data_IF_830425337768
#
_entry.id   IF_830425337768
#
_cell.length_a   1.000
_cell.length_b   1.000
_cell.length_c   1.000
_cell.angle_alpha   90.00
_cell.angle_beta   90.00
_cell.angle_gamma   90.00
#
_symmetry.space_group_name_H-M   'P 1'
#
loop_
_entity.id
_entity.type
_entity.pdbx_description
1 polymer ?
#
# COMPACT_ATOMS: atom_id res chain seq x y z
N UNK A 1 -14.07 -14.47 18.71
CA UNK A 1 -12.94 -14.75 18.79
C UNK A 1 -12.13 -13.83 18.20
N UNK A 2 -11.20 -13.28 18.76
CA UNK A 2 -10.30 -11.83 18.88
C UNK A 2 -9.01 -12.22 18.17
N UNK A 3 -8.29 -12.28 16.74
CA UNK A 3 -7.10 -13.04 16.95
C UNK A 3 -7.33 -13.04 15.65
N UNK A 4 -6.01 -13.08 14.22
CA UNK A 4 -5.40 -11.85 14.36
C UNK A 4 -6.21 -10.62 13.71
N UNK A 5 -5.28 -9.19 13.51
CA UNK A 5 -5.53 -8.15 12.62
C UNK A 5 -4.26 -8.37 12.22
N UNK A 6 -4.31 -7.86 10.80
CA UNK A 6 -2.36 -8.26 9.79
C UNK A 6 -1.34 -6.84 10.86
N UNK A 7 -1.95 -6.14 11.13
CA UNK A 7 -0.96 -5.08 11.55
C UNK A 7 -0.56 -5.50 13.39
N UNK A 8 -1.68 -6.28 14.11
CA UNK A 8 -1.04 -7.12 15.34
C UNK A 8 -0.01 -7.93 15.18
N UNK A 9 0.26 -8.74 13.54
CA UNK A 9 0.93 -9.46 13.40
C UNK A 9 2.25 -9.29 13.13
N UNK A 10 2.21 -8.14 12.21
CA UNK A 10 3.18 -7.24 11.14
C UNK A 10 3.88 -6.65 12.73
N UNK A 11 3.45 -5.93 13.71
CA UNK A 11 4.09 -5.58 14.90
C UNK A 11 4.71 -6.23 15.76
N UNK A 12 4.16 -7.53 16.05
CA UNK A 12 5.27 -8.67 16.78
C UNK A 12 6.17 -8.82 15.68
N UNK A 13 6.66 -8.59 14.25
CA UNK A 13 8.08 -8.74 13.30
C UNK A 13 8.34 -7.45 13.08
N UNK A 14 8.18 -6.53 13.50
CA UNK A 14 9.10 -5.19 13.57
C UNK A 14 10.58 -5.33 12.95
N UNK A 15 11.16 -6.17 14.50
CA UNK A 15 11.99 -5.91 14.14
C UNK A 15 12.93 -7.14 13.08
N UNK A 16 12.19 -7.13 11.85
CA UNK A 16 12.77 -7.65 10.62
C UNK A 16 12.45 -6.29 9.46
N UNK A 17 12.01 -5.40 10.10
CA UNK A 17 12.33 -4.02 9.20
C UNK A 17 13.46 -3.15 10.22
N UNK A 18 14.75 -3.23 9.38
CA UNK A 18 16.14 -2.91 9.96
C UNK A 18 16.08 -1.29 9.31
N UNK A 19 15.29 -0.92 8.54
CA UNK A 19 15.79 1.02 7.43
C UNK A 19 14.16 1.23 7.77
N UNK A 20 14.86 2.51 7.58
CA UNK A 20 13.25 3.22 6.99
C UNK A 20 13.58 4.68 6.26
N UNK A 21 12.68 5.00 5.01
CA UNK A 21 13.03 6.04 4.64
C UNK A 21 11.49 7.07 4.42
N UNK A 22 11.99 8.48 4.39
CA UNK A 22 10.64 9.41 4.34
C UNK A 22 10.73 9.53 2.73
N UNK A 23 9.72 9.38 1.90
CA UNK A 23 9.44 9.49 0.66
C UNK A 23 8.66 10.98 0.59
N UNK A 24 8.71 12.35 0.23
CA UNK A 24 8.66 13.04 0.24
C UNK A 24 8.94 14.03 -1.01
N UNK A 25 8.33 14.62 -1.46
CA UNK A 25 8.62 15.07 -2.24
C UNK A 25 9.59 17.03 -2.42
N UNK A 26 9.90 17.14 -3.15
CA UNK A 26 11.31 18.31 -3.17
C UNK A 26 10.58 19.10 -2.73
N UNK A 27 11.07 19.97 -1.63
CA UNK A 27 10.79 21.68 -1.51
C UNK A 27 10.28 22.31 -2.89
N UNK A 28 9.29 23.10 -2.96
CA UNK A 28 8.53 24.36 -3.60
C UNK A 28 8.21 23.61 -5.17
N UNK A 29 7.84 22.51 -5.39
CA UNK A 29 7.20 22.47 -6.86
C UNK A 29 5.50 22.38 -6.65
N UNK A 30 5.02 22.46 -7.39
CA UNK A 30 3.80 22.40 -7.41
C UNK A 30 3.26 21.91 -9.29
N UNK A 31 3.14 20.65 -9.73
CA UNK A 31 2.97 20.67 -10.80
C UNK A 31 1.06 20.51 -11.19
N UNK A 32 0.83 21.38 -12.35
CA UNK A 32 -0.46 21.09 -12.97
C UNK A 32 -0.66 20.33 -14.00
N UNK A 33 -1.09 19.23 -13.50
CA UNK A 33 -2.31 17.96 -14.63
C UNK A 33 -3.37 18.40 -15.06
N UNK A 34 -4.26 18.13 -16.48
CA UNK A 34 -5.58 18.41 -17.03
C UNK A 34 -5.59 16.70 -16.95
N UNK A 35 -7.16 16.78 -16.09
CA UNK A 35 -7.28 15.61 -16.09
C UNK A 35 -8.10 15.18 -17.40
N UNK A 36 -8.39 13.58 -17.47
CA UNK A 36 -10.05 13.57 -18.87
C UNK A 36 -11.12 14.33 -18.94
N UNK A 37 -11.02 15.14 -17.99
CA UNK A 37 -12.39 16.01 -17.68
C UNK A 37 -11.76 17.44 -18.33
N UNK A 38 -10.75 17.72 -18.40
CA UNK A 38 -9.96 19.65 -18.77
C UNK A 38 -9.90 19.80 -17.60
N UNK A 39 -9.96 19.13 -16.69
CA UNK A 39 -10.00 20.10 -15.23
C UNK A 39 -8.68 20.01 -14.79
N UNK A 40 -7.74 21.45 -14.20
CA UNK A 40 -6.44 21.74 -13.63
C UNK A 40 -6.46 20.76 -12.79
N UNK A 41 -5.90 19.67 -12.14
CA UNK A 41 -5.33 19.09 -10.90
C UNK A 41 -4.26 19.49 -10.72
N UNK A 42 -3.73 19.63 -9.56
CA UNK A 42 -2.53 19.81 -8.84
C UNK A 42 -1.93 19.11 -8.48
N UNK A 43 -1.18 18.43 -9.60
CA UNK A 43 -0.22 17.19 -9.00
C UNK A 43 0.27 17.07 -8.09
N UNK A 44 -0.06 16.77 -6.36
CA UNK A 44 0.52 16.24 -5.76
C UNK A 44 2.20 15.80 -5.63
N UNK A 45 2.89 16.22 -5.88
CA UNK A 45 4.52 15.68 -6.25
C UNK A 45 4.87 14.73 -5.21
N UNK A 46 4.04 13.93 -4.28
CA UNK A 46 4.15 13.08 -3.56
C UNK A 46 3.32 12.25 -4.15
N UNK A 47 2.33 11.98 -5.28
CA UNK A 47 2.17 11.60 -6.19
C UNK A 47 3.22 10.51 -7.27
N UNK A 48 3.92 11.91 -7.58
CA UNK A 48 4.95 11.17 -8.51
C UNK A 48 6.10 11.08 -8.26
N UNK A 49 6.35 10.49 -6.81
CA UNK A 49 7.73 10.26 -5.92
C UNK A 49 6.76 8.83 -5.68
N UNK A 50 5.42 8.60 -4.99
CA UNK A 50 5.22 7.39 -4.88
C UNK A 50 5.28 6.38 -6.08
N UNK A 51 4.55 6.78 -7.37
CA UNK A 51 4.72 6.15 -8.50
C UNK A 51 5.85 5.57 -8.54
N UNK A 52 7.10 6.39 -9.03
CA UNK A 52 8.44 6.64 -8.44
C UNK A 52 9.24 5.04 -7.95
N UNK A 53 8.82 5.04 -6.52
CA UNK A 53 8.65 4.22 -5.58
C UNK A 53 8.10 2.59 -6.33
N UNK A 54 7.03 2.85 -6.77
CA UNK A 54 5.67 1.59 -7.03
C UNK A 54 6.56 1.22 -7.69
N UNK A 55 6.76 1.66 -9.48
CA UNK A 55 7.92 1.61 -9.98
C UNK A 55 9.17 0.15 -9.59
N UNK A 56 10.35 1.13 -8.95
CA UNK A 56 11.46 0.46 -8.36
C UNK A 56 10.54 -1.04 -7.30
N UNK A 57 9.90 -0.87 -6.45
CA UNK A 57 9.33 -1.75 -6.31
C UNK A 57 8.94 -3.35 -7.02
N UNK A 58 8.11 -3.04 -7.52
CA UNK A 58 8.10 -3.69 -9.30
C UNK A 58 9.45 -4.58 -9.67
N UNK A 59 9.75 -3.56 -9.94
CA UNK A 59 11.26 -3.53 -10.23
C UNK A 59 12.59 -4.80 -9.42
N UNK A 60 12.17 -4.74 -8.31
CA UNK A 60 12.84 -5.39 -6.87
C UNK A 60 12.13 -6.90 -7.16
N UNK A 61 11.04 -6.91 -7.85
CA UNK A 61 10.14 -8.45 -7.90
C UNK A 61 8.77 -8.52 -6.72
N UNK A 62 8.73 -6.82 -6.18
CA UNK A 62 7.35 -7.29 -5.59
C UNK A 62 6.13 -7.32 -6.54
N UNK A 63 4.96 -7.72 -5.91
CA UNK A 63 4.08 -8.29 -6.95
C UNK A 63 2.83 -8.04 -6.11
N UNK A 64 2.66 -7.56 -4.86
CA UNK A 64 1.35 -7.01 -4.59
C UNK A 64 1.34 -5.98 -3.72
N UNK A 65 0.80 -4.96 -3.94
CA UNK A 65 0.38 -3.75 -2.52
C UNK A 65 -0.96 -4.35 -1.90
N UNK A 66 -1.18 -4.52 -0.79
CA UNK A 66 -2.16 -4.71 0.47
C UNK A 66 -2.41 -3.07 1.07
N UNK A 67 -3.58 -2.56 0.79
CA UNK A 67 -3.94 -1.62 1.76
C UNK A 67 -5.01 -1.81 2.51
N UNK A 68 -5.00 -1.38 3.70
CA UNK A 68 -5.36 -1.71 5.30
C UNK A 68 -6.93 -0.36 5.01
N UNK A 69 -8.25 -0.58 4.91
CA UNK A 69 -9.18 0.44 4.93
C UNK A 69 -9.94 0.36 6.12
N UNK A 70 -10.26 1.07 7.03
CA UNK A 70 -10.84 1.50 8.40
C UNK A 70 -12.35 1.99 8.15
N UNK A 71 -12.61 2.58 7.25
CA UNK A 71 -13.70 2.65 6.32
C UNK A 71 -14.69 2.18 5.84
N UNK A 72 -14.49 0.92 4.99
CA UNK A 72 -15.57 0.62 4.40
C UNK A 72 -16.71 -0.11 4.63
N UNK A 73 -18.32 0.32 4.19
CA UNK A 73 -19.54 -0.19 4.15
C UNK A 73 -19.85 -1.59 3.72
N UNK A 74 -19.51 -3.26 4.31
CA UNK A 74 -19.79 -3.98 3.96
C UNK A 74 -20.34 -3.85 2.45
N UNK A 75 -19.92 -4.45 1.34
CA UNK A 75 -20.70 -4.26 -0.05
C UNK A 75 -20.74 -2.95 -0.25
N UNK A 76 -20.09 -2.22 -0.75
CA UNK A 76 -20.03 -1.57 -1.34
C UNK A 76 -19.06 -1.78 -2.55
N UNK A 77 -19.95 -1.88 -3.74
CA UNK A 77 -19.32 -2.12 -4.71
C UNK A 77 -18.48 -0.76 -5.73
N UNK A 78 -18.27 -0.10 -5.29
CA UNK A 78 -17.22 1.28 -5.74
C UNK A 78 -16.39 1.08 -5.32
N UNK A 79 -15.80 -0.07 -4.49
CA UNK A 79 -14.65 -0.07 -3.82
C UNK A 79 -13.77 -1.41 -4.69
N UNK A 80 -14.15 -1.90 -5.39
CA UNK A 80 -13.45 -2.48 -6.41
C UNK A 80 -13.27 -4.02 -5.55
N UNK A 81 -11.87 -4.50 -5.98
CA UNK A 81 -11.45 -5.85 -5.16
C UNK A 81 -10.92 -5.83 -3.52
N UNK A 82 -11.96 -5.95 -2.70
CA UNK A 82 -11.75 -6.48 -1.70
C UNK A 82 -12.35 -7.23 -1.08
N UNK A 83 -11.52 -7.55 0.26
CA UNK A 83 -11.45 -9.12 1.12
C UNK A 83 -11.63 -8.35 2.48
N UNK A 84 -11.99 -8.95 3.51
CA UNK A 84 -12.68 -8.99 5.07
C UNK A 84 -11.62 -9.03 5.99
N UNK A 85 -11.33 -8.61 6.55
CA UNK A 85 -10.09 -9.02 7.68
C UNK A 85 -10.82 -8.34 9.19
N UNK A 86 -11.13 -9.57 9.44
CA UNK A 86 -12.62 -9.24 10.47
C UNK A 86 -13.57 -8.29 10.62
N UNK A 87 -13.48 -6.95 11.31
CA UNK A 87 -14.23 -5.44 11.06
C UNK A 87 -13.28 -4.24 10.15
N UNK A 88 -12.23 -4.84 9.44
CA UNK A 88 -11.59 -3.93 8.35
C UNK A 88 -11.40 -4.47 6.98
N UNK A 89 -11.50 -3.93 5.98
CA UNK A 89 -11.67 -4.15 4.47
C UNK A 89 -9.84 -4.36 4.08
N UNK A 90 -9.43 -4.86 3.83
CA UNK A 90 -8.13 -4.95 2.64
C UNK A 90 -9.00 -4.62 1.44
N UNK A 91 -8.11 -3.99 0.49
CA UNK A 91 -7.87 -3.85 -0.62
C UNK A 91 -6.68 -4.19 -1.49
N UNK A 92 -6.29 -4.66 -2.69
CA UNK A 92 -4.87 -4.93 -3.35
C UNK A 92 -4.83 -4.52 -4.94
N UNK A 93 -3.54 -4.47 -5.03
CA UNK A 93 -3.39 -4.27 -6.48
C UNK A 93 -2.01 -5.32 -6.89
N UNK A 94 -1.63 -5.44 -8.04
CA UNK A 94 -0.62 -6.25 -8.41
C UNK A 94 0.42 -5.32 -8.89
N UNK A 95 1.88 -5.30 -8.34
CA UNK A 95 2.29 -4.50 -9.21
C UNK A 95 2.61 -4.42 -10.81
N UNK A 96 2.06 -5.73 -11.49
CA UNK A 96 2.07 -5.72 -12.54
C UNK A 96 1.27 -4.55 -13.32
N UNK A 97 0.09 -3.60 -12.45
CA UNK A 97 -0.36 -2.72 -12.73
C UNK A 97 -0.17 -1.38 -12.81
N UNK A 98 -0.72 -0.56 -13.16
CA UNK A 98 0.22 0.98 -13.55
C UNK A 98 0.75 1.01 -12.18
N UNK A 99 1.76 1.99 -12.13
CA UNK A 99 1.74 2.74 -11.23
C UNK A 99 0.88 3.67 -10.56
N UNK A 100 0.46 4.66 -11.07
CA UNK A 100 -0.65 5.67 -11.00
C UNK A 100 -2.06 4.59 -9.96
N UNK A 101 -2.55 3.34 -10.73
CA UNK A 101 -3.15 2.73 -9.89
C UNK A 101 -3.17 2.20 -8.49
N UNK A 102 -1.96 1.82 -8.06
CA UNK A 102 -1.41 1.54 -6.91
C UNK A 102 -1.10 2.80 -6.30
N UNK A 103 -0.96 3.83 -6.44
CA UNK A 103 -1.18 5.22 -5.80
C UNK A 103 -2.65 5.90 -6.00
N UNK A 104 -3.44 5.77 -6.46
CA UNK A 104 -4.91 6.06 -6.13
C UNK A 104 -5.11 5.38 -5.38
N UNK A 105 -5.13 3.73 -5.33
CA UNK A 105 -5.31 2.88 -4.37
C UNK A 105 -5.04 3.66 -2.79
N UNK A 106 -3.66 3.67 -2.88
CA UNK A 106 -3.14 3.96 -1.67
C UNK A 106 -3.99 5.53 -1.34
N UNK A 107 -4.48 6.40 -2.21
CA UNK A 107 -4.95 7.78 -1.70
C UNK A 107 -6.21 7.67 -1.23
N UNK A 108 -6.75 6.69 -1.86
CA UNK A 108 -8.23 6.31 -1.63
C UNK A 108 -8.65 5.60 -0.30
N UNK A 109 -7.25 4.74 0.75
CA UNK A 109 -7.21 4.75 1.98
C UNK A 109 -7.27 5.30 2.71
N UNK A 110 -6.63 6.84 2.28
CA UNK A 110 -6.24 7.79 3.38
C UNK A 110 -6.87 8.72 3.90
N UNK A 111 -8.17 8.55 4.07
CA UNK A 111 -9.44 9.22 3.88
C UNK A 111 -9.77 10.03 5.29
N UNK A 112 -7.92 11.60 5.27
CA UNK A 112 -7.89 11.85 7.04
C UNK A 112 -7.38 10.90 7.92
N UNK A 113 -7.12 10.27 7.65
CA UNK A 113 -6.17 9.38 8.31
C UNK A 113 -4.97 8.37 7.88
N UNK A 114 -4.10 9.00 8.43
CA UNK A 114 -2.65 7.48 8.26
C UNK A 114 -3.16 6.23 7.71
N UNK A 115 -3.04 6.29 6.35
CA UNK A 115 -3.14 4.80 5.88
C UNK A 115 -1.79 3.82 5.83
N UNK A 116 -2.62 2.66 6.25
CA UNK A 116 -1.19 1.33 6.14
C UNK A 116 -1.30 0.25 4.97
N UNK A 117 -0.07 0.59 3.94
CA UNK A 117 -0.19 -0.30 2.74
C UNK A 117 1.12 -1.09 3.23
N UNK A 118 1.07 -2.81 2.80
CA UNK A 118 1.84 -3.80 2.74
C UNK A 118 2.47 -4.10 1.58
N UNK A 119 3.36 -4.09 1.41
CA UNK A 119 4.25 -4.52 -0.44
C UNK A 119 4.85 -6.17 0.27
N UNK A 120 4.00 -6.92 -0.26
CA UNK A 120 4.68 -8.55 -0.73
C UNK A 120 5.10 -8.62 -1.96
N UNK A 121 6.24 -9.72 -1.49
CA UNK A 121 6.35 -10.35 -2.73
C UNK A 121 5.89 -11.39 -3.12
N UNK A 122 5.06 -11.73 -3.34
CA UNK A 122 3.88 -13.13 -3.42
C UNK A 122 2.79 -12.25 -4.42
N UNK A 123 2.13 -12.90 -5.23
CA UNK A 123 0.77 -12.53 -6.07
C UNK A 123 -0.39 -12.36 -5.00
N UNK A 124 -1.62 -11.76 -4.75
CA UNK A 124 -2.77 -12.51 -4.62
C UNK A 124 -3.41 -13.44 -4.50
N UNK A 125 -2.76 -14.14 -6.06
CA UNK A 125 -3.44 -15.35 -5.85
C UNK A 125 -3.02 -16.51 -5.10
N UNK A 126 -1.28 -16.30 -4.91
CA UNK A 126 -0.93 -17.10 -4.51
C UNK A 126 -1.03 -17.05 -2.84
N UNK A 127 -1.35 -15.63 -2.09
CA UNK A 127 -1.53 -15.43 -1.04
C UNK A 127 -3.24 -16.14 -0.42
N UNK A 128 -3.73 -16.27 -2.26
CA UNK A 128 -5.23 -16.61 -1.96
C UNK A 128 -5.99 -15.20 -1.65
N UNK A 129 -5.77 -14.23 -1.70
CA UNK A 129 -6.80 -13.06 -1.57
C UNK A 129 -7.73 -13.26 -2.84
N UNK A 130 -8.72 -13.25 -2.67
CA UNK A 130 -9.86 -13.15 -3.10
C UNK A 130 -11.11 -12.21 -2.82
N UNK A 131 -11.76 -11.65 -3.87
CA UNK A 131 -12.58 -10.67 -3.69
C UNK A 131 -13.77 -11.50 -3.30
N UNK A 132 -14.97 -10.37 -2.20
CA UNK A 132 -15.83 -10.63 -1.28
C UNK A 132 -15.07 -12.04 0.02
N UNK A 133 -14.19 -12.44 0.12
CA UNK A 133 -14.12 -13.86 0.59
C UNK A 133 -13.03 -12.89 1.88
N UNK A 134 -13.74 -13.89 2.83
CA UNK A 134 -13.07 -13.15 4.49
C UNK A 134 -11.38 -13.93 4.62
N UNK A 135 -10.89 -13.22 5.05
CA UNK A 135 -8.74 -13.83 4.94
C UNK A 135 -9.31 -14.27 6.48
N UNK A 136 -9.22 -15.52 6.24
CA UNK A 136 -8.57 -15.94 7.43
C UNK A 136 -7.47 -16.38 8.08
N UNK A 137 -7.48 -16.41 9.33
CA UNK A 137 -5.95 -16.36 10.38
C UNK A 137 -4.86 -17.17 9.66
N UNK A 138 -4.90 -18.22 9.40
CA UNK A 138 -4.15 -18.92 7.99
C UNK A 138 -3.93 -18.30 7.29
N UNK A 139 -4.14 -17.35 6.62
CA UNK A 139 -4.44 -16.83 5.34
C UNK A 139 -3.39 -15.13 5.79
N UNK A 140 -4.12 -15.05 6.78
CA UNK A 140 -2.86 -13.81 7.96
C UNK A 140 -1.74 -13.93 8.02
N UNK A 141 -1.94 -15.00 8.45
CA UNK A 141 -0.33 -15.33 8.68
C UNK A 141 0.81 -15.68 7.79
N UNK A 142 0.29 -15.96 6.81
CA UNK A 142 0.92 -15.86 5.37
C UNK A 142 1.17 -14.67 4.70
N UNK A 143 0.32 -13.98 4.83
CA UNK A 143 -0.11 -12.54 4.52
C UNK A 143 1.49 -11.61 4.68
N UNK A 144 1.25 -11.64 6.46
CA UNK A 144 2.18 -11.33 7.13
C UNK A 144 3.66 -12.01 6.92
N UNK A 145 3.82 -13.16 6.99
CA UNK A 145 5.08 -13.48 6.89
C UNK A 145 5.84 -13.13 5.03
N UNK A 146 4.79 -12.83 4.02
CA UNK A 146 5.29 -12.49 3.08
C UNK A 146 5.79 -10.87 2.95
N UNK A 147 5.57 -10.08 4.06
CA UNK A 147 5.81 -8.37 4.01
C UNK A 147 7.24 -8.25 3.80
N UNK A 148 7.60 -7.41 2.77
CA UNK A 148 8.81 -6.96 2.60
C UNK A 148 9.17 -5.29 3.21
N UNK A 149 8.02 -5.09 2.68
CA UNK A 149 8.38 -3.55 3.39
C UNK A 149 6.71 -2.88 3.93
N UNK A 150 6.52 -1.84 4.33
CA UNK A 150 5.16 -0.96 5.25
C UNK A 150 5.20 0.12 4.85
N UNK A 151 4.26 0.87 4.20
CA UNK A 151 4.17 2.39 3.64
C UNK A 151 2.99 2.42 4.57
N UNK A 152 3.44 3.82 5.07
CA UNK A 152 2.48 4.39 6.23
C UNK A 152 2.34 6.04 5.13
N UNK A 153 0.81 6.49 4.99
CA UNK A 153 0.76 7.76 4.79
C UNK A 153 0.85 8.88 5.72
N UNK A 154 2.00 9.83 5.65
CA UNK A 154 1.99 11.18 6.78
C UNK A 154 1.84 12.76 6.28
N UNK A 155 1.41 13.25 7.10
CA UNK A 155 1.02 14.51 6.63
C UNK A 155 -0.56 14.20 5.29
N UNK A 156 -1.47 13.76 5.54
CA UNK A 156 -2.35 14.09 5.01
C UNK A 156 -1.92 13.13 3.33
N UNK A 157 -1.21 12.20 3.39
CA UNK A 157 -0.91 11.71 2.31
C UNK A 157 0.42 12.53 1.27
N UNK A 158 0.88 13.67 2.09
CA UNK A 158 1.85 14.59 1.26
C UNK A 158 2.99 13.81 1.24
N UNK A 159 3.48 12.98 2.24
CA UNK A 159 4.47 11.99 2.12
C UNK A 159 4.33 10.72 2.62
N UNK A 160 5.31 9.91 2.89
CA UNK A 160 5.18 8.61 2.51
C UNK A 160 6.01 8.07 3.66
N UNK A 161 5.83 6.97 4.92
CA UNK A 161 6.72 6.68 5.66
C UNK A 161 7.05 5.01 5.17
N UNK A 162 8.02 4.71 4.78
CA UNK A 162 8.63 3.52 3.86
C UNK A 162 9.04 2.29 5.04
N UNK A 163 9.04 1.11 5.71
CA UNK A 163 9.85 0.71 6.29
C UNK A 163 10.03 -0.84 5.28
N UNK A 164 11.25 -1.22 5.99
CA UNK A 164 11.55 -2.61 4.95
C UNK A 164 13.10 -2.95 5.20
N UNK A 165 13.03 -4.16 5.15
CA UNK A 165 15.02 -4.70 5.40
C UNK A 165 15.99 -3.09 4.79
N UNK A 166 17.06 -3.60 5.18
CA UNK A 166 18.03 -2.63 4.46
C UNK A 166 18.19 -3.15 2.97
N UNK A 167 18.27 -4.54 3.13
CA UNK A 167 18.41 -4.95 1.75
C UNK A 167 17.22 -4.51 0.45
N UNK A 168 16.00 -4.34 0.81
CA UNK A 168 15.24 -3.89 -0.15
C UNK A 168 15.28 -2.52 -0.30
N UNK A 169 15.12 -1.79 1.10
CA UNK A 169 15.35 -0.20 0.85
C UNK A 169 16.34 0.07 0.16
N UNK A 170 17.36 -0.54 -0.24
CA UNK A 170 18.76 0.06 -0.79
C UNK A 170 18.53 -0.40 -2.12
N UNK A 171 17.63 -1.09 -2.95
CA UNK A 171 17.42 -1.84 -3.96
C UNK A 171 16.41 -0.64 -4.79
N UNK A 172 15.20 -0.32 -3.58
CA UNK A 172 14.38 0.17 -4.35
C UNK A 172 15.38 2.23 -4.24
N UNK A 173 16.32 2.67 -3.72
CA UNK A 173 16.71 3.72 -3.98
C UNK A 173 18.10 3.63 -5.21
N UNK A 174 18.17 2.04 -5.11
CA UNK A 174 19.29 2.10 -6.33
C UNK A 174 18.48 1.79 -8.13
N UNK A 175 17.25 1.10 -7.63
CA UNK A 175 16.96 0.81 -9.04
C UNK A 175 16.53 2.26 -9.61
#
# INVERSE_FOLDING_TARGET
>A
MNGPELDKLISKSLDRFTAAIILAPPQGKSVIEVDNTSRLIEMNHSDTVAENVMKRLALCGMETLIVEDDIPVRNDSSLGEIAYLDETVIRWRSFSDSPKDLVTLMREGATGYPMVAYVSNVSSEELKIESGVTITVDQQSKISATIQAVIVTIYDAEAFLMLGQQSTISKVIQC
#
